data_IF_829185086665
#
_entry.id   IF_829185086665
#
_cell.length_a   1.000
_cell.length_b   1.000
_cell.length_c   1.000
_cell.angle_alpha   90.00
_cell.angle_beta   90.00
_cell.angle_gamma   90.00
#
_symmetry.space_group_name_H-M   'P 1'
#
loop_
_entity.id
_entity.type
_entity.pdbx_description
1 polymer ?
#
# COMPACT_ATOMS: atom_id res chain seq x y z
N UNK A 1 5.30 29.57 -13.98
CA UNK A 1 4.40 28.03 -14.06
C UNK A 1 5.55 27.22 -13.31
N UNK A 2 6.08 26.98 -12.10
CA UNK A 2 7.13 26.40 -11.01
C UNK A 2 6.95 24.88 -11.54
N UNK A 3 7.86 23.52 -10.96
CA UNK A 3 8.03 22.70 -10.73
C UNK A 3 6.89 22.15 -10.70
N UNK A 4 6.40 21.18 -11.08
CA UNK A 4 5.21 20.19 -10.64
C UNK A 4 5.36 19.95 -9.75
N UNK A 5 4.28 19.65 -8.95
CA UNK A 5 4.22 19.24 -7.63
C UNK A 5 3.44 17.33 -7.49
N UNK A 6 3.91 17.13 -6.51
CA UNK A 6 2.99 15.34 -5.84
C UNK A 6 2.49 15.61 -4.87
N UNK A 7 1.16 15.08 -4.69
CA UNK A 7 0.87 14.74 -3.05
C UNK A 7 0.39 13.25 -3.42
N UNK A 8 0.60 12.70 -2.39
CA UNK A 8 0.80 11.13 -2.10
C UNK A 8 -0.99 11.15 -1.03
N UNK A 9 -2.21 10.48 -1.25
CA UNK A 9 -2.94 10.36 -0.36
C UNK A 9 -3.20 8.92 -0.37
N UNK A 10 -3.22 8.27 1.00
CA UNK A 10 -2.89 6.51 1.87
C UNK A 10 -4.18 6.56 2.65
N UNK A 11 -4.80 5.43 2.55
CA UNK A 11 -5.96 4.78 3.57
C UNK A 11 -5.65 3.39 3.89
N UNK A 12 -5.40 2.96 5.08
CA UNK A 12 -5.35 1.70 5.02
C UNK A 12 -6.53 1.03 6.14
N UNK A 13 -7.46 0.15 5.61
CA UNK A 13 -8.23 -0.41 6.28
C UNK A 13 -7.93 -1.73 6.66
N UNK A 14 -8.59 -2.63 7.36
CA UNK A 14 -8.77 -4.35 7.51
C UNK A 14 -7.72 -4.56 7.75
N UNK A 15 -6.82 -3.92 8.61
CA UNK A 15 -5.27 -4.36 9.12
C UNK A 15 -5.53 -5.61 9.89
N UNK A 16 -4.56 -6.15 9.67
CA UNK A 16 -4.07 -7.74 10.53
C UNK A 16 -2.25 -7.54 10.46
N UNK A 17 -2.01 -7.68 11.93
CA UNK A 17 -0.69 -7.72 12.08
C UNK A 17 -0.40 -9.74 12.16
N UNK A 18 0.28 -9.94 11.34
CA UNK A 18 0.41 -11.78 11.45
C UNK A 18 2.05 -11.78 12.01
N UNK A 19 2.36 -12.78 13.07
CA UNK A 19 3.27 -13.28 13.61
C UNK A 19 3.15 -14.61 13.09
N UNK A 20 4.58 -15.05 12.67
CA UNK A 20 4.71 -16.73 12.71
C UNK A 20 6.01 -16.83 14.31
N UNK A 21 4.71 -17.64 15.10
CA UNK A 21 5.81 -17.99 16.30
C UNK A 21 6.45 -19.41 16.66
N UNK A 22 5.71 -19.86 15.67
CA UNK A 22 6.22 -21.35 15.83
C UNK A 22 6.93 -22.17 14.36
N UNK A 23 7.74 -22.45 13.99
CA UNK A 23 8.03 -23.04 12.90
C UNK A 23 8.29 -24.57 12.81
N UNK A 24 6.93 -24.80 11.72
CA UNK A 24 7.32 -26.64 10.85
C UNK A 24 7.50 -26.57 9.72
N UNK A 25 9.04 -26.57 9.41
CA UNK A 25 9.43 -27.12 8.14
C UNK A 25 8.48 -28.26 7.37
N UNK A 26 8.30 -27.61 6.05
CA UNK A 26 7.53 -28.30 5.61
C UNK A 26 8.62 -29.91 4.81
N UNK A 27 7.86 -30.89 4.51
CA UNK A 27 8.83 -31.76 4.24
C UNK A 27 9.66 -32.11 3.26
N UNK A 28 9.48 -31.27 2.08
CA UNK A 28 10.32 -30.79 1.16
C UNK A 28 11.19 -30.12 1.16
N UNK A 29 11.50 -28.93 2.44
CA UNK A 29 11.94 -27.90 2.62
C UNK A 29 13.16 -29.30 3.46
N UNK A 30 12.56 -29.88 4.55
CA UNK A 30 13.38 -30.65 5.72
C UNK A 30 14.58 -31.57 4.62
N UNK A 31 13.69 -32.12 3.81
CA UNK A 31 14.72 -32.87 3.36
C UNK A 31 15.71 -32.47 2.40
N UNK A 32 15.47 -31.21 1.78
CA UNK A 32 16.49 -30.53 1.28
C UNK A 32 17.77 -29.94 1.89
N UNK A 33 17.21 -29.23 3.38
CA UNK A 33 18.46 -29.03 4.50
C UNK A 33 18.95 -30.29 4.87
N UNK A 34 18.54 -31.09 4.53
CA UNK A 34 19.78 -32.82 5.10
C UNK A 34 20.69 -33.34 4.17
N UNK A 35 20.09 -32.87 3.10
CA UNK A 35 20.67 -33.08 1.77
C UNK A 35 22.52 -31.79 2.13
N UNK A 36 22.03 -30.53 2.38
CA UNK A 36 23.46 -29.73 2.15
C UNK A 36 23.90 -29.63 3.18
N UNK A 37 25.19 -29.43 2.62
CA UNK A 37 26.45 -29.85 4.08
C UNK A 37 27.23 -28.91 3.68
N UNK A 38 28.57 -28.87 4.67
CA UNK A 38 29.72 -28.08 4.24
C UNK A 38 30.38 -28.69 2.57
N UNK A 39 30.21 -29.53 2.31
CA UNK A 39 30.50 -30.02 0.83
C UNK A 39 29.39 -29.87 -0.21
N UNK A 40 28.80 -28.95 0.10
CA UNK A 40 27.64 -28.45 -0.69
C UNK A 40 28.42 -27.27 -1.72
N UNK A 41 28.41 -27.43 -3.53
CA UNK A 41 28.70 -26.50 -4.14
C UNK A 41 28.05 -25.71 -3.95
N UNK A 42 28.80 -24.17 -4.72
CA UNK A 42 28.28 -23.22 -4.78
C UNK A 42 27.40 -23.41 -5.96
N UNK A 43 27.08 -23.68 -6.73
CA UNK A 43 26.06 -24.03 -7.73
C UNK A 43 24.69 -24.79 -7.16
N UNK A 44 24.43 -25.19 -6.20
CA UNK A 44 23.81 -26.19 -5.25
C UNK A 44 23.18 -25.16 -4.63
N UNK A 45 24.11 -24.59 -3.66
CA UNK A 45 23.15 -23.87 -2.86
C UNK A 45 22.92 -22.52 -3.92
N UNK A 46 23.26 -21.80 -4.68
CA UNK A 46 22.64 -20.95 -5.67
C UNK A 46 21.24 -21.74 -6.29
N UNK A 47 21.28 -22.80 -6.68
CA UNK A 47 19.92 -23.14 -6.71
C UNK A 47 18.64 -23.50 -5.95
N UNK A 48 19.21 -23.67 -4.71
CA UNK A 48 18.57 -23.43 -3.59
C UNK A 48 18.11 -22.13 -3.02
N UNK A 49 18.98 -21.31 -3.29
CA UNK A 49 18.42 -19.93 -2.87
C UNK A 49 17.03 -19.48 -4.22
N UNK A 50 17.73 -19.87 -5.38
CA UNK A 50 16.79 -19.72 -6.54
C UNK A 50 15.38 -20.12 -6.41
N UNK A 51 15.07 -21.31 -5.79
CA UNK A 51 14.16 -22.40 -5.42
C UNK A 51 13.35 -21.30 -4.36
N UNK A 52 14.13 -21.21 -3.11
CA UNK A 52 13.59 -21.23 -1.66
C UNK A 52 13.38 -19.63 -1.44
N UNK A 53 14.16 -18.59 -2.25
CA UNK A 53 14.43 -17.22 -1.68
C UNK A 53 15.47 -17.75 -0.53
N UNK A 54 15.82 -16.38 -0.44
CA UNK A 54 16.75 -16.17 1.18
C UNK A 54 16.18 -15.68 2.66
N UNK A 55 14.71 -15.31 2.47
CA UNK A 55 14.28 -15.25 4.13
C UNK A 55 12.78 -15.77 3.90
N UNK A 56 12.38 -16.17 5.27
CA UNK A 56 11.22 -16.48 5.31
C UNK A 56 10.65 -15.23 5.75
N UNK A 57 9.55 -14.92 5.74
CA UNK A 57 8.75 -13.79 6.29
C UNK A 57 8.27 -14.39 8.13
N UNK A 58 8.74 -13.53 8.55
CA UNK A 58 8.40 -13.53 10.55
C UNK A 58 7.17 -13.18 10.87
N UNK A 59 6.81 -11.67 10.39
CA UNK A 59 5.98 -10.72 10.35
C UNK A 59 5.65 -9.85 9.28
N UNK A 60 4.36 -9.69 9.37
CA UNK A 60 3.94 -9.15 8.40
C UNK A 60 2.75 -7.90 8.68
N UNK A 61 2.15 -7.01 8.02
CA UNK A 61 0.72 -6.19 7.99
C UNK A 61 0.12 -6.70 6.92
N UNK A 62 -0.98 -7.67 6.98
CA UNK A 62 -1.93 -7.47 6.12
C UNK A 62 -3.28 -6.51 6.09
N UNK A 63 -3.84 -6.49 5.11
CA UNK A 63 -5.57 -5.57 4.83
C UNK A 63 -5.47 -5.20 3.99
N UNK A 64 -6.14 -3.95 3.53
CA UNK A 64 -6.69 -3.62 2.50
C UNK A 64 -6.12 -2.27 2.37
N UNK A 65 -5.48 -1.03 1.24
CA UNK A 65 -4.73 -0.41 1.15
C UNK A 65 -5.05 0.59 -0.12
N UNK A 66 -5.64 1.68 -0.25
CA UNK A 66 -6.47 2.62 -1.41
C UNK A 66 -5.23 3.87 -1.19
N UNK A 67 -4.09 3.94 -2.11
CA UNK A 67 -3.22 4.68 -2.74
C UNK A 67 -3.29 5.36 -3.49
N UNK A 68 -3.11 6.88 -3.27
CA UNK A 68 -3.48 7.45 -4.79
C UNK A 68 -2.38 8.92 -4.80
N UNK A 69 -2.05 9.05 -5.95
CA UNK A 69 -1.12 9.65 -6.10
C UNK A 69 -1.94 11.19 -7.03
N UNK A 70 -1.86 12.49 -6.42
CA UNK A 70 -2.83 13.78 -6.88
C UNK A 70 -1.10 14.22 -7.53
N UNK A 71 -1.62 14.58 -9.07
CA UNK A 71 -0.30 15.45 -9.74
C UNK A 71 -1.02 16.61 -9.77
N UNK A 72 0.02 18.16 -9.64
CA UNK A 72 -0.25 19.71 -9.50
C UNK A 72 0.25 19.81 -10.42
N UNK A 73 -0.06 21.06 -11.56
CA UNK A 73 0.55 21.52 -12.69
C UNK A 73 1.94 22.73 -12.02
N UNK A 74 1.43 23.35 -10.95
CA UNK A 74 2.25 23.90 -9.92
C UNK A 74 2.21 24.07 -8.31
N UNK A 75 3.12 24.44 -7.72
CA UNK A 75 2.91 24.84 -6.58
C UNK A 75 2.13 25.73 -6.07
N UNK A 76 2.15 26.63 -7.15
CA UNK A 76 1.09 27.31 -7.15
C UNK A 76 -0.22 27.37 -6.50
N UNK A 77 -0.82 26.14 -7.90
CA UNK A 77 -2.03 25.56 -8.06
C UNK A 77 -2.62 25.01 -7.10
N UNK A 78 -1.93 23.83 -6.53
CA UNK A 78 -1.37 23.03 -5.23
C UNK A 78 -2.02 23.85 -4.18
N UNK A 79 -1.47 24.93 -3.95
CA UNK A 79 -1.63 25.84 -2.44
C UNK A 79 -3.04 26.48 -2.73
N UNK A 80 -3.82 27.27 -3.96
CA UNK A 80 -4.66 28.05 -3.75
C UNK A 80 -5.67 26.62 -3.79
N UNK A 81 -5.77 25.44 -4.76
CA UNK A 81 -6.63 24.70 -4.18
C UNK A 81 -7.12 24.33 -2.80
N UNK A 82 -5.94 24.01 -2.27
CA UNK A 82 -5.81 24.11 -0.62
C UNK A 82 -5.99 24.62 0.49
N UNK A 83 -6.16 25.88 0.01
CA UNK A 83 -6.84 27.11 0.72
C UNK A 83 -8.27 27.47 0.30
N UNK A 84 -8.62 27.27 -0.82
CA UNK A 84 -10.09 27.14 -1.24
C UNK A 84 -10.88 25.97 -0.83
N UNK A 85 -10.39 24.56 -0.33
CA UNK A 85 -10.95 23.86 0.29
C UNK A 85 -10.96 24.00 1.73
N UNK A 86 -9.89 24.59 2.59
CA UNK A 86 -9.73 25.18 3.75
C UNK A 86 -11.14 25.81 4.20
N UNK A 87 -11.60 27.04 3.45
CA UNK A 87 -12.36 28.39 3.07
C UNK A 87 -13.85 27.55 3.05
N UNK A 88 -13.69 26.58 2.28
CA UNK A 88 -14.86 26.02 1.53
C UNK A 88 -15.32 24.68 3.08
N UNK A 89 -14.55 24.17 3.82
CA UNK A 89 -14.65 23.19 4.46
C UNK A 89 -14.83 23.36 6.12
N UNK A 90 -14.53 24.99 6.61
CA UNK A 90 -14.09 25.58 7.83
C UNK A 90 -15.11 26.35 7.93
N UNK A 91 -15.05 27.61 6.69
CA UNK A 91 -15.84 29.12 7.28
C UNK A 91 -16.98 29.31 6.92
N UNK A 92 -17.04 28.46 5.30
CA UNK A 92 -18.73 28.59 4.36
C UNK A 92 -19.58 27.72 4.29
N UNK A 93 -19.23 26.79 5.09
CA UNK A 93 -20.09 25.48 5.24
C UNK A 93 -21.29 25.47 6.19
N UNK A 94 -22.47 26.35 5.82
CA UNK A 94 -23.74 25.97 5.85
C UNK A 94 -24.21 24.37 5.51
N UNK A 95 -23.29 23.66 5.06
CA UNK A 95 -23.97 22.16 4.68
C UNK A 95 -22.88 21.01 5.42
N UNK A 96 -23.34 20.52 6.15
CA UNK A 96 -22.35 19.80 7.27
C UNK A 96 -21.64 18.90 6.48
N UNK A 97 -22.08 18.75 5.54
CA UNK A 97 -21.58 17.13 4.41
C UNK A 97 -20.05 17.64 4.20
N UNK A 98 -19.65 18.95 3.67
CA UNK A 98 -18.44 19.46 3.76
C UNK A 98 -17.57 19.13 4.63
N UNK A 99 -17.84 19.32 5.83
CA UNK A 99 -16.73 19.85 7.17
C UNK A 99 -16.29 18.52 7.12
N UNK A 100 -16.71 17.45 7.00
CA UNK A 100 -15.91 15.97 6.64
C UNK A 100 -14.93 15.41 5.74
N UNK A 101 -15.07 16.01 4.31
CA UNK A 101 -14.95 16.03 3.20
C UNK A 101 -13.49 15.40 2.95
N UNK A 102 -11.98 14.15 3.22
CA UNK A 102 -11.01 14.53 2.42
C UNK A 102 -10.90 15.28 1.54
N UNK A 103 -9.47 16.00 1.21
CA UNK A 103 -9.26 16.97 0.42
C UNK A 103 -9.69 15.83 -1.56
N UNK A 104 -8.88 14.82 -0.98
CA UNK A 104 -9.19 14.05 -2.24
C UNK A 104 -10.24 13.93 -2.87
N UNK A 105 -11.35 13.83 -1.99
CA UNK A 105 -12.62 13.87 -2.87
C UNK A 105 -13.00 14.95 -2.74
N UNK A 106 -13.00 16.02 -2.64
CA UNK A 106 -13.27 17.59 -2.95
C UNK A 106 -12.76 17.59 -4.39
N UNK A 107 -11.28 17.06 -4.17
CA UNK A 107 -10.50 17.46 -5.43
C UNK A 107 -11.43 16.63 -6.95
N UNK A 108 -11.75 15.20 -6.63
CA UNK A 108 -12.16 14.29 -7.43
C UNK A 108 -13.88 14.57 -7.81
N UNK A 109 -14.57 15.46 -7.03
CA UNK A 109 -15.58 16.08 -7.48
C UNK A 109 -15.82 17.46 -8.02
N UNK A 110 -14.72 17.93 -8.16
CA UNK A 110 -14.77 19.37 -8.88
C UNK A 110 -13.88 19.40 -10.24
N UNK A 111 -13.10 18.10 -10.51
CA UNK A 111 -12.69 17.52 -11.48
C UNK A 111 -13.81 16.91 -12.24
N UNK A 112 -14.93 16.47 -11.82
CA UNK A 112 -15.82 15.76 -12.40
C UNK A 112 -16.92 16.52 -12.68
N UNK A 113 -17.12 17.79 -11.82
CA UNK A 113 -17.54 19.13 -11.96
C UNK A 113 -17.68 19.68 -13.21
N UNK A 114 -15.67 20.13 -13.79
CA UNK A 114 -15.30 20.45 -14.60
C UNK A 114 -15.77 20.64 -15.96
N UNK A 115 -16.46 19.24 -16.16
CA UNK A 115 -16.65 18.60 -17.01
C UNK A 115 -18.12 19.52 -17.99
N UNK A 116 -18.53 20.57 -16.91
CA UNK A 116 -20.00 21.27 -16.73
C UNK A 116 -19.38 22.88 -16.57
N UNK A 117 -18.26 23.12 -16.56
CA UNK A 117 -18.08 24.18 -16.18
C UNK A 117 -16.57 24.80 -16.63
N UNK A 118 -16.00 25.94 -17.19
CA UNK A 118 -14.46 26.44 -17.52
C UNK A 118 -13.52 26.97 -16.32
N UNK A 119 -13.73 26.33 -15.32
CA UNK A 119 -13.06 26.72 -14.05
C UNK A 119 -11.47 26.26 -14.26
N UNK A 120 -10.54 27.56 -14.39
CA UNK A 120 -9.24 27.09 -15.09
C UNK A 120 -8.25 27.02 -13.59
N UNK A 121 -8.71 26.41 -13.02
CA UNK A 121 -7.88 26.34 -11.55
C UNK A 121 -7.54 25.03 -11.44
N UNK A 122 -8.34 23.69 -11.58
CA UNK A 122 -8.22 22.72 -11.62
C UNK A 122 -8.06 22.17 -12.82
N UNK A 123 -7.08 22.67 -14.11
CA UNK A 123 -6.80 22.53 -15.22
C UNK A 123 -5.58 21.91 -15.16
N UNK A 124 -4.85 20.51 -15.88
CA UNK A 124 -4.42 19.84 -15.56
C UNK A 124 -3.62 19.09 -13.70
N UNK A 125 -4.67 19.05 -13.33
CA UNK A 125 -4.76 18.11 -11.75
C UNK A 125 -4.96 16.78 -12.48
N UNK A 126 -3.98 15.21 -11.75
CA UNK A 126 -4.58 14.36 -12.42
C UNK A 126 -4.42 13.69 -11.46
N UNK A 127 -5.45 12.61 -10.97
CA UNK A 127 -5.55 11.35 -10.01
C UNK A 127 -5.24 10.21 -10.28
N UNK A 128 -4.48 9.55 -9.59
CA UNK A 128 -3.88 7.97 -9.84
C UNK A 128 -4.09 7.29 -8.97
N UNK A 129 -4.93 6.26 -8.87
CA UNK A 129 -5.74 5.81 -7.80
C UNK A 129 -4.96 3.87 -7.93
N UNK A 130 -4.14 3.70 -7.11
CA UNK A 130 -4.00 1.84 -6.95
C UNK A 130 -4.64 1.48 -5.34
N UNK A 131 -5.23 0.34 -5.64
CA UNK A 131 -5.63 -0.75 -4.67
C UNK A 131 -5.07 -1.90 -4.40
N UNK A 132 -4.79 -2.50 -3.05
CA UNK A 132 -3.90 -3.24 -2.96
C UNK A 132 -4.80 -3.95 -1.60
N UNK A 133 -5.67 -4.81 -2.14
CA UNK A 133 -7.15 -5.12 -1.26
C UNK A 133 -8.28 -4.48 -1.19
N UNK A 134 -9.41 -4.91 -1.53
CA UNK A 134 -10.53 -4.38 -1.45
C UNK A 134 -11.41 -3.27 -0.32
N UNK A 135 -11.53 -2.46 -0.36
CA UNK A 135 -11.81 -1.15 0.35
C UNK A 135 -13.26 -2.36 1.02
N UNK A 136 -13.24 -2.25 2.39
CA UNK A 136 -14.22 -2.64 3.39
C UNK A 136 -15.41 -2.04 3.21
N UNK A 137 -16.73 -2.42 3.11
CA UNK A 137 -17.71 -1.20 3.01
C UNK A 137 -18.04 -0.77 4.17
N UNK A 138 -17.93 -0.79 5.10
CA UNK A 138 -17.22 -0.01 6.24
C UNK A 138 -16.25 1.08 6.77
N UNK A 139 -15.57 0.87 5.40
CA UNK A 139 -14.91 1.88 5.50
C UNK A 139 -15.07 3.13 4.60
N UNK A 140 -15.58 3.91 4.92
CA UNK A 140 -15.92 5.42 3.87
C UNK A 140 -14.83 6.14 3.29
N UNK A 141 -13.83 5.65 3.86
CA UNK A 141 -12.56 7.03 3.11
C UNK A 141 -11.73 5.99 2.10
N UNK A 142 -11.48 4.61 2.12
CA UNK A 142 -11.22 4.28 0.48
C UNK A 142 -12.49 3.88 -1.14
N UNK A 143 -14.00 4.09 -0.22
CA UNK A 143 -15.25 4.08 -0.91
C UNK A 143 -15.35 4.13 -2.45
N UNK A 144 -15.31 3.13 -3.20
CA UNK A 144 -14.95 3.38 -4.71
C UNK A 144 -16.78 3.11 -4.96
N UNK A 145 -17.33 3.88 -5.65
CA UNK A 145 -18.95 3.23 -6.26
C UNK A 145 -18.67 1.97 -7.17
N UNK A 146 -19.40 0.82 -6.79
CA UNK A 146 -19.24 0.13 -7.48
C UNK A 146 -18.45 -1.40 -7.32
N UNK A 147 -17.52 -1.19 -6.40
CA UNK A 147 -16.11 -1.52 -5.65
C UNK A 147 -16.63 -2.32 -4.49
N UNK A 148 -17.81 -2.08 -3.12
CA UNK A 148 -17.47 -2.05 -1.85
C UNK A 148 -17.54 -3.93 -1.97
N UNK A 149 -16.98 -4.25 -0.72
CA UNK A 149 -17.20 -5.64 -0.34
C UNK A 149 -17.66 -5.80 1.41
N UNK A 150 -18.10 -6.55 1.60
CA UNK A 150 -18.73 -6.63 3.18
C UNK A 150 -17.62 -6.82 3.67
N UNK A 151 -16.44 -7.66 3.50
CA UNK A 151 -15.38 -8.31 4.23
C UNK A 151 -14.83 -9.08 3.18
N UNK A 152 -13.84 -8.16 2.79
CA UNK A 152 -12.89 -8.41 2.09
C UNK A 152 -11.47 -9.57 2.13
N UNK A 153 -11.23 -10.49 1.49
CA UNK A 153 -9.77 -11.40 2.26
C UNK A 153 -8.62 -10.08 2.45
N UNK A 154 -7.82 -9.65 3.78
CA UNK A 154 -6.67 -8.87 3.45
C UNK A 154 -5.56 -9.49 3.05
N UNK A 155 -5.11 -8.24 1.83
CA UNK A 155 -3.25 -8.33 1.23
C UNK A 155 -2.46 -8.43 2.16
N UNK A 156 -1.29 -9.17 1.56
CA UNK A 156 0.05 -8.57 1.97
C UNK A 156 -0.18 -7.08 1.90
N UNK A 157 0.46 -6.05 2.85
CA UNK A 157 0.68 -4.75 2.64
C UNK A 157 2.16 -4.06 2.80
N UNK A 158 2.62 -4.61 4.00
CA UNK A 158 4.13 -5.06 3.88
C UNK A 158 4.90 -6.12 4.84
N UNK A 159 5.69 -6.69 5.06
CA UNK A 159 6.91 -7.01 5.60
C UNK A 159 7.49 -6.17 6.35
N UNK A 160 7.12 -6.51 7.69
CA UNK A 160 7.91 -6.08 8.97
C UNK A 160 9.16 -6.83 9.76
N UNK A 161 8.91 -7.89 9.24
CA UNK A 161 10.15 -8.80 9.80
C UNK A 161 10.86 -9.84 9.12
N UNK A 162 12.08 -9.82 8.42
CA UNK A 162 12.35 -11.26 7.67
C UNK A 162 13.58 -12.04 8.34
N UNK A 163 13.40 -13.22 8.35
CA UNK A 163 14.59 -13.94 9.06
C UNK A 163 15.24 -14.98 7.90
N UNK A 164 15.95 -15.18 7.92
CA UNK A 164 17.16 -15.41 6.85
C UNK A 164 16.86 -17.25 6.95
N UNK A 165 17.21 -17.88 5.90
CA UNK A 165 17.06 -18.77 5.71
C UNK A 165 17.79 -20.22 6.30
N UNK A 166 19.22 -19.73 6.17
CA UNK A 166 20.45 -19.97 6.72
C UNK A 166 20.39 -20.15 8.55
N UNK A 167 19.33 -19.64 8.76
CA UNK A 167 19.12 -19.55 10.55
C UNK A 167 17.93 -20.61 10.62
N UNK A 168 17.68 -21.73 9.87
CA UNK A 168 16.96 -23.01 9.84
C UNK A 168 17.76 -24.07 9.33
N UNK A 169 19.01 -23.87 9.53
CA UNK A 169 20.34 -25.07 9.34
C UNK A 169 20.71 -24.78 10.95
N UNK A 170 20.47 -26.60 11.59
CA UNK A 170 21.33 -26.35 12.55
C UNK A 170 23.11 -26.61 12.70
N UNK A 171 23.40 -27.42 11.57
CA UNK A 171 24.72 -27.34 11.48
C UNK A 171 25.31 -26.12 11.11
N UNK A 172 26.61 -25.31 11.65
CA UNK A 172 27.48 -24.44 11.94
C UNK A 172 28.19 -24.60 10.65
N UNK A 173 28.75 -25.35 10.10
CA UNK A 173 29.66 -25.47 9.28
C UNK A 173 28.85 -25.10 7.67
N UNK A 174 27.87 -25.89 7.57
CA UNK A 174 26.66 -25.76 6.88
C UNK A 174 26.48 -24.22 6.24
N UNK A 175 26.03 -23.63 7.90
CA UNK A 175 25.23 -22.60 7.52
C UNK A 175 26.29 -21.37 7.66
N UNK A 176 27.20 -21.67 7.83
CA UNK A 176 28.71 -20.66 7.26
C UNK A 176 29.02 -20.81 5.92
#
# INVERSE_FOLDING_TARGET
MGYPMVQHWRVRSNLYRVKLSSITLSAGFANILKILSKDSSREELLSFIQQFGSHYIAEALYGSEFSCTIHFPSKKVQQQLWLQYQKETTELGNKKELKSMPFITYLSGLLTAQMLSDDHLISGVEIHCEEKGRCPSTCHLCRRPGKEQLSPTPVLLEINRVVPLYALIQDNDTRE
#
